data_IF_975265534762
#
_entry.id   IF_975265534762
#
_cell.length_a   1.000
_cell.length_b   1.000
_cell.length_c   1.000
_cell.angle_alpha   90.00
_cell.angle_beta   90.00
_cell.angle_gamma   90.00
#
_symmetry.space_group_name_H-M   'P 1'
#
loop_
_entity.id
_entity.type
_entity.pdbx_description
1 polymer ?
#
# COMPACT_ATOMS: atom_id res chain seq x y z
N UNK A 1 -27.70 52.53 25.56
CA UNK A 1 -27.59 50.75 25.75
C UNK A 1 -26.96 50.21 24.70
N UNK A 2 -25.53 50.43 24.43
CA UNK A 2 -24.90 49.76 23.54
C UNK A 2 -24.90 47.86 23.64
N UNK A 3 -24.71 46.94 23.35
CA UNK A 3 -24.87 45.82 23.25
C UNK A 3 -23.61 45.34 23.29
N UNK A 4 -22.74 45.13 24.10
CA UNK A 4 -21.06 44.40 24.37
C UNK A 4 -21.42 42.77 23.29
N UNK A 5 -21.16 42.68 22.40
CA UNK A 5 -21.21 41.61 21.67
C UNK A 5 -19.22 41.00 21.52
N UNK A 6 -18.87 40.59 22.33
CA UNK A 6 -17.43 39.75 22.24
C UNK A 6 -17.18 39.45 23.70
N UNK A 7 -17.66 38.11 24.41
CA UNK A 7 -17.39 37.76 25.27
C UNK A 7 -17.37 36.05 24.82
N UNK A 8 -16.35 35.28 23.57
CA UNK A 8 -16.43 33.98 24.18
C UNK A 8 -15.22 33.31 23.76
N UNK A 9 -14.21 33.96 23.63
CA UNK A 9 -12.77 32.99 23.69
C UNK A 9 -12.71 32.39 25.06
N UNK A 10 -12.99 31.28 24.84
CA UNK A 10 -12.37 30.55 26.33
C UNK A 10 -11.05 30.39 26.14
N UNK A 11 -10.33 30.94 27.06
CA UNK A 11 -8.76 30.59 26.67
C UNK A 11 -8.70 29.41 27.20
N UNK A 12 -8.54 28.67 26.40
CA UNK A 12 -7.68 27.10 26.24
C UNK A 12 -6.14 26.88 27.69
N UNK A 13 -6.71 26.73 29.08
CA UNK A 13 -5.82 26.82 29.78
C UNK A 13 -4.45 25.73 29.45
N UNK A 14 -3.37 26.09 29.36
CA UNK A 14 -2.26 25.55 29.39
C UNK A 14 -2.60 23.71 29.73
N UNK A 15 -2.24 22.94 29.49
CA UNK A 15 -2.23 21.54 29.99
C UNK A 15 -1.37 21.27 31.06
N UNK A 16 -2.18 21.00 32.04
CA UNK A 16 -1.08 20.09 32.80
C UNK A 16 -0.25 19.28 33.01
N UNK A 17 0.77 19.85 33.79
CA UNK A 17 2.12 18.58 33.34
C UNK A 17 1.95 17.49 33.38
N UNK A 18 0.66 16.81 34.31
CA UNK A 18 0.15 15.37 34.14
C UNK A 18 0.00 15.27 32.47
N UNK A 19 -0.76 16.43 32.21
CA UNK A 19 -1.42 15.52 30.33
C UNK A 19 -0.07 15.75 29.76
N UNK A 20 0.67 16.83 29.93
CA UNK A 20 2.01 16.51 29.18
C UNK A 20 2.36 15.25 29.01
N UNK A 21 2.90 14.59 30.60
CA UNK A 21 3.43 13.56 30.26
C UNK A 21 2.79 12.11 29.15
N UNK A 22 1.39 12.16 30.02
CA UNK A 22 0.49 11.47 29.16
C UNK A 22 0.57 11.62 27.93
N UNK A 23 0.74 13.06 26.64
CA UNK A 23 0.43 13.23 25.51
C UNK A 23 2.08 12.65 25.09
N UNK A 24 2.65 12.64 26.02
CA UNK A 24 4.43 12.22 25.40
C UNK A 24 4.58 11.12 25.03
N UNK A 25 3.60 10.13 26.41
CA UNK A 25 3.69 8.71 26.18
C UNK A 25 2.90 8.30 24.84
N UNK A 26 2.19 8.47 25.59
CA UNK A 26 0.97 8.42 23.61
C UNK A 26 1.62 8.40 22.27
N UNK A 27 2.06 9.81 22.43
CA UNK A 27 3.08 9.73 21.02
C UNK A 27 3.78 8.96 21.07
N UNK A 28 4.73 8.64 21.36
CA UNK A 28 6.10 7.55 21.71
C UNK A 28 5.52 6.11 21.76
N UNK A 29 4.41 5.60 22.47
CA UNK A 29 3.71 4.50 22.30
C UNK A 29 3.32 4.35 20.34
N UNK A 30 2.50 5.70 19.88
CA UNK A 30 2.24 5.46 18.97
C UNK A 30 3.20 5.82 17.34
N UNK A 31 4.14 6.06 17.81
CA UNK A 31 5.81 5.93 16.66
C UNK A 31 6.29 4.58 16.83
N UNK A 32 6.29 3.78 18.32
CA UNK A 32 6.81 2.12 17.98
C UNK A 32 5.58 1.10 17.84
N UNK A 33 4.03 1.04 18.10
CA UNK A 33 2.71 0.58 17.04
C UNK A 33 3.33 0.87 15.50
N UNK A 34 3.34 1.97 15.42
CA UNK A 34 3.64 2.30 13.94
C UNK A 34 4.86 1.56 12.67
N UNK A 35 5.67 1.84 13.97
CA UNK A 35 7.25 1.30 13.48
C UNK A 35 7.27 -0.27 13.59
N UNK A 36 6.48 -1.18 14.36
CA UNK A 36 6.50 -2.39 14.83
C UNK A 36 5.45 -2.78 13.53
N UNK A 37 4.19 -2.57 13.63
CA UNK A 37 3.02 -2.99 12.42
C UNK A 37 3.83 -2.65 10.82
N UNK A 38 4.14 -1.53 10.61
CA UNK A 38 4.88 -1.29 9.02
C UNK A 38 6.43 -1.30 8.93
N UNK A 39 6.92 -2.55 9.40
CA UNK A 39 8.52 -3.27 9.85
C UNK A 39 8.72 -3.94 8.23
N UNK A 40 7.73 -4.38 7.60
CA UNK A 40 7.78 -5.51 6.96
C UNK A 40 7.61 -6.81 6.81
N UNK A 41 7.57 -7.17 7.87
CA UNK A 41 6.80 -8.42 8.33
C UNK A 41 5.19 -8.40 8.67
N UNK A 42 4.65 -9.52 8.00
CA UNK A 42 3.42 -9.48 7.62
C UNK A 42 2.90 -9.70 9.16
N UNK A 43 3.26 -10.64 9.91
CA UNK A 43 2.90 -11.03 11.20
C UNK A 43 3.24 -10.14 11.78
N UNK A 44 3.75 -8.94 11.61
CA UNK A 44 3.85 -7.46 12.58
C UNK A 44 2.91 -6.80 12.39
N UNK A 45 1.72 -6.57 10.95
CA UNK A 45 0.70 -5.97 10.65
C UNK A 45 -0.55 -5.52 11.45
N UNK A 46 -0.54 -6.91 12.72
CA UNK A 46 -1.86 -6.62 13.82
C UNK A 46 -1.55 -5.40 14.91
N UNK A 47 0.28 -5.07 14.89
CA UNK A 47 0.18 -4.03 16.01
C UNK A 47 -0.25 -3.11 15.64
N UNK A 48 -1.35 -2.37 14.36
CA UNK A 48 -1.66 -1.60 13.86
C UNK A 48 -2.91 -1.29 14.90
N UNK A 49 -4.04 -2.28 14.82
CA UNK A 49 -5.01 -2.17 16.15
C UNK A 49 -4.55 -1.20 17.45
N UNK A 50 -3.46 -0.92 17.84
CA UNK A 50 -3.42 -0.25 19.34
C UNK A 50 -3.42 1.44 18.64
N UNK A 51 -3.26 1.62 17.90
CA UNK A 51 -3.16 2.94 16.93
C UNK A 51 -4.59 3.80 17.32
N UNK A 52 -6.22 2.95 17.40
CA UNK A 52 -7.11 3.80 17.46
C UNK A 52 -7.34 4.58 19.06
N UNK A 53 -6.33 3.29 19.57
CA UNK A 53 -7.02 3.46 21.27
C UNK A 53 -5.77 4.60 21.72
N UNK A 54 -4.53 4.69 21.20
CA UNK A 54 -3.62 5.40 21.46
C UNK A 54 -4.21 6.85 20.96
N UNK A 55 -5.00 6.69 19.86
CA UNK A 55 -5.46 8.31 19.19
C UNK A 55 -6.52 8.62 20.43
N UNK A 56 -7.02 7.75 20.66
CA UNK A 56 -8.63 7.79 20.97
C UNK A 56 -8.19 8.22 23.19
N UNK A 57 -7.01 7.98 23.49
CA UNK A 57 -7.40 8.15 24.60
C UNK A 57 -6.17 9.72 24.95
N UNK A 58 -6.01 10.26 23.66
CA UNK A 58 -4.93 11.85 23.76
C UNK A 58 -5.92 12.67 24.58
N UNK A 59 -5.51 13.95 25.15
CA UNK A 59 -6.10 14.30 26.37
C UNK A 59 -6.79 15.46 25.62
N UNK A 60 -6.27 16.25 24.11
CA UNK A 60 -6.62 16.79 23.39
C UNK A 60 -6.78 16.49 22.08
N UNK A 61 -7.00 17.60 20.99
CA UNK A 61 -7.29 17.57 19.45
C UNK A 61 -5.76 17.81 19.32
N UNK A 62 -4.61 17.96 19.58
CA UNK A 62 -3.23 18.51 19.45
C UNK A 62 -2.98 17.62 19.93
N UNK A 63 -2.97 16.64 20.77
CA UNK A 63 -1.76 15.37 21.08
C UNK A 63 -2.42 14.20 20.32
N UNK A 64 -3.83 13.99 20.28
CA UNK A 64 -4.60 13.16 18.90
C UNK A 64 -3.78 13.60 17.51
N UNK A 65 -3.49 14.53 17.01
CA UNK A 65 -2.88 14.77 15.66
C UNK A 65 -1.53 14.48 15.93
N UNK A 66 -0.45 14.82 17.19
CA UNK A 66 0.69 14.23 17.46
C UNK A 66 0.97 12.60 17.00
N UNK A 67 -0.13 11.87 17.89
CA UNK A 67 0.16 10.65 18.25
C UNK A 67 -0.59 10.11 16.54
N UNK A 68 -1.42 11.00 15.40
CA UNK A 68 -1.35 10.03 14.23
C UNK A 68 -0.12 11.01 13.89
N UNK A 69 0.38 11.78 14.14
CA UNK A 69 1.86 12.01 12.71
C UNK A 69 3.24 10.83 13.36
N UNK A 70 3.00 10.64 14.53
CA UNK A 70 3.63 9.52 15.05
C UNK A 70 4.34 8.45 14.35
N UNK A 71 2.45 7.79 14.67
CA UNK A 71 2.41 7.07 13.67
C UNK A 71 2.45 6.51 12.56
N UNK A 72 1.92 7.91 11.33
CA UNK A 72 2.33 7.52 10.51
C UNK A 72 4.07 7.86 9.76
N UNK A 73 4.75 8.69 10.16
CA UNK A 73 5.83 8.74 10.30
C UNK A 73 6.57 8.09 10.35
N UNK A 74 6.47 6.60 11.38
CA UNK A 74 7.25 5.78 11.93
C UNK A 74 6.81 4.79 10.63
N UNK A 75 5.45 4.42 10.71
CA UNK A 75 5.19 3.76 9.53
C UNK A 75 5.88 4.04 8.21
N UNK A 76 5.98 5.43 7.70
CA UNK A 76 6.78 5.63 6.64
C UNK A 76 8.52 5.78 6.79
N UNK A 77 8.91 5.54 7.73
CA UNK A 77 10.38 6.14 8.16
C UNK A 77 11.17 5.89 6.74
N UNK A 78 11.18 4.51 5.87
CA UNK A 78 12.09 4.76 4.37
C UNK A 78 11.77 5.81 3.70
N UNK A 79 10.68 6.10 3.80
CA UNK A 79 10.33 7.59 2.47
C UNK A 79 11.84 8.26 2.51
N UNK A 80 11.85 9.25 3.33
CA UNK A 80 13.13 10.16 3.25
C UNK A 80 14.14 9.07 2.07
N UNK A 81 14.83 8.37 2.66
CA UNK A 81 15.81 7.84 1.78
C UNK A 81 15.66 7.37 0.20
N UNK A 82 14.16 6.69 0.47
CA UNK A 82 13.49 6.24 -1.27
C UNK A 82 13.52 7.36 -1.99
N UNK A 83 13.40 8.57 -1.45
CA UNK A 83 13.04 10.11 -2.44
C UNK A 83 14.28 10.53 -2.71
N UNK A 84 15.21 10.67 -1.65
CA UNK A 84 16.79 10.81 -1.92
C UNK A 84 17.20 10.38 -3.29
N UNK A 85 17.33 8.98 -3.42
CA UNK A 85 17.56 8.06 -4.52
C UNK A 85 16.81 8.30 -5.84
N UNK A 86 15.34 8.10 -5.21
CA UNK A 86 14.78 8.30 -6.43
C UNK A 86 15.11 9.79 -7.08
N UNK A 87 15.00 11.16 -6.63
CA UNK A 87 15.34 12.23 -7.09
C UNK A 87 16.98 12.89 -7.35
N UNK A 88 17.45 11.73 -6.87
CA UNK A 88 19.32 11.56 -7.03
C UNK A 88 19.95 13.16 -5.76
N UNK A 89 18.61 13.39 -5.21
CA UNK A 89 19.04 14.60 -4.52
C UNK A 89 18.90 14.31 -2.81
N UNK A 90 19.52 15.51 -2.23
CA UNK A 90 19.94 15.94 -0.81
C UNK A 90 18.22 15.27 0.50
N UNK A 91 18.86 14.82 1.37
CA UNK A 91 17.84 13.75 2.77
C UNK A 91 16.52 15.29 2.90
N UNK A 92 16.85 16.44 2.61
CA UNK A 92 16.13 17.12 2.68
C UNK A 92 14.95 17.40 2.03
N UNK A 93 14.50 17.03 0.45
CA UNK A 93 13.55 17.19 0.03
C UNK A 93 12.85 15.86 0.07
N UNK A 94 13.46 14.74 0.92
CA UNK A 94 13.19 13.34 1.19
C UNK A 94 11.94 13.61 2.64
N UNK A 95 12.49 13.94 3.89
CA UNK A 95 11.94 14.99 5.18
C UNK A 95 10.94 15.49 4.64
N UNK A 96 11.08 16.62 3.80
CA UNK A 96 9.79 17.97 3.46
C UNK A 96 8.47 16.65 2.84
N UNK A 97 8.80 15.80 1.68
CA UNK A 97 7.83 15.23 1.44
C UNK A 97 7.48 14.12 2.63
N UNK A 98 8.19 14.02 3.14
CA UNK A 98 7.66 12.78 3.90
C UNK A 98 6.40 13.62 5.32
N UNK A 99 6.71 14.33 5.32
CA UNK A 99 6.24 15.12 6.59
C UNK A 99 4.60 15.27 5.61
N UNK A 100 4.98 16.19 4.82
CA UNK A 100 3.66 16.46 3.42
C UNK A 100 2.62 15.15 3.75
N UNK A 101 3.28 14.18 2.98
CA UNK A 101 2.37 12.99 2.72
C UNK A 101 2.06 12.44 4.29
N UNK A 102 2.41 13.03 5.39
CA UNK A 102 1.82 12.47 6.26
C UNK A 102 0.81 13.51 7.24
N UNK A 103 0.71 14.92 6.36
CA UNK A 103 -0.17 16.00 6.73
C UNK A 103 -1.65 15.68 6.97
N UNK A 104 -1.97 15.08 5.74
CA UNK A 104 -3.05 15.12 5.40
C UNK A 104 -4.28 13.72 6.42
N UNK A 105 -2.93 12.96 6.79
CA UNK A 105 -3.77 11.50 7.87
C UNK A 105 -3.91 12.32 9.12
N UNK A 106 -2.70 13.84 9.75
CA UNK A 106 -3.26 14.42 10.62
C UNK A 106 -4.16 14.94 10.68
N UNK A 107 -4.35 15.93 9.85
CA UNK A 107 -5.47 16.79 9.29
C UNK A 107 -6.80 15.92 9.74
N UNK A 108 -7.41 14.68 9.10
CA UNK A 108 -8.64 14.44 9.19
C UNK A 108 -8.25 13.67 10.60
N UNK A 109 -7.27 12.77 11.24
CA UNK A 109 -7.34 12.77 12.86
C UNK A 109 -7.68 13.74 13.36
N UNK A 110 -7.28 14.38 13.36
CA UNK A 110 -7.37 15.70 14.14
C UNK A 110 -8.64 16.04 14.39
N UNK A 111 -9.11 16.61 13.22
CA UNK A 111 -10.43 16.93 12.65
C UNK A 111 -11.73 16.17 13.26
N UNK A 112 -11.68 14.81 13.09
CA UNK A 112 -12.30 13.92 13.71
C UNK A 112 -12.44 13.59 15.17
N UNK A 113 -11.14 14.18 15.61
CA UNK A 113 -10.99 13.93 17.53
C UNK A 113 -12.13 14.52 17.92
N UNK A 114 -12.66 14.02 19.13
CA UNK A 114 -13.94 14.03 20.16
C UNK A 114 -12.96 13.48 21.38
N UNK A 115 -13.35 14.17 22.43
CA UNK A 115 -13.77 14.32 24.23
C UNK A 115 -14.52 13.69 24.58
N UNK A 116 -15.84 13.12 23.62
CA UNK A 116 -16.83 12.82 23.75
C UNK A 116 -16.62 11.40 24.09
N UNK A 117 -16.98 10.28 25.22
CA UNK A 117 -16.65 8.70 24.95
C UNK A 117 -17.61 8.44 24.12
N UNK A 118 -17.19 6.71 24.20
CA UNK A 118 -18.78 5.62 23.84
C UNK A 118 -18.46 6.32 22.40
N UNK A 119 -20.00 5.61 21.88
CA UNK A 119 -20.11 5.84 20.50
C UNK A 119 -19.90 6.43 19.49
N UNK A 120 -19.93 7.82 20.18
CA UNK A 120 -19.74 9.18 19.26
C UNK A 120 -18.08 8.98 18.83
N UNK A 121 -17.00 8.77 19.62
CA UNK A 121 -15.40 8.41 19.76
C UNK A 121 -15.55 7.44 18.37
N UNK A 122 -15.89 6.39 18.53
CA UNK A 122 -15.72 5.14 17.75
C UNK A 122 -16.73 5.63 16.25
N UNK A 123 -17.42 6.30 15.92
CA UNK A 123 -18.04 6.70 15.16
C UNK A 123 -17.51 7.47 13.90
N UNK A 124 -16.76 8.76 15.36
CA UNK A 124 -15.64 9.64 14.88
C UNK A 124 -14.25 8.70 13.96
N UNK A 125 -14.18 7.95 14.67
CA UNK A 125 -13.01 7.04 14.27
C UNK A 125 -13.36 6.19 13.16
N UNK A 126 -14.60 5.76 12.98
CA UNK A 126 -15.16 4.93 11.44
C UNK A 126 -15.13 5.68 10.71
N UNK A 127 -15.76 7.07 10.85
CA UNK A 127 -15.40 7.91 9.57
C UNK A 127 -13.73 8.00 9.19
N UNK A 128 -12.98 8.53 10.29
CA UNK A 128 -11.43 8.26 9.70
C UNK A 128 -11.33 7.31 8.75
N UNK A 129 -11.12 6.01 9.48
CA UNK A 129 -10.92 4.63 8.45
C UNK A 129 -11.43 4.84 7.70
N UNK A 130 -12.62 5.25 7.12
CA UNK A 130 -13.59 5.16 6.00
C UNK A 130 -12.78 6.42 4.78
N UNK A 131 -12.85 7.42 5.44
CA UNK A 131 -12.12 8.66 4.57
C UNK A 131 -10.60 8.21 4.09
N UNK A 132 -9.95 7.26 4.88
CA UNK A 132 -8.32 7.44 4.72
C UNK A 132 -8.47 6.41 3.93
N UNK A 133 -9.43 5.27 3.52
CA UNK A 133 -9.93 3.96 2.40
C UNK A 133 -10.07 4.17 1.34
N UNK A 134 -11.00 5.07 1.31
CA UNK A 134 -11.99 5.87 -0.25
C UNK A 134 -11.41 7.07 -1.04
N UNK A 135 -11.25 7.31 -2.16
CA UNK A 135 -10.90 8.34 -2.32
C UNK A 135 -11.97 9.36 -2.21
N UNK A 136 -11.33 11.07 -2.07
CA UNK A 136 -10.17 11.77 -2.60
C UNK A 136 -8.92 11.14 -1.32
N UNK A 137 -9.14 10.56 0.33
CA UNK A 137 -7.81 10.93 1.03
C UNK A 137 -7.65 9.56 0.70
N UNK A 138 -7.90 8.47 0.53
CA UNK A 138 -7.66 7.22 0.30
C UNK A 138 -6.60 6.72 -1.07
N UNK A 139 -6.17 7.90 -1.69
CA UNK A 139 -5.42 7.96 -2.63
C UNK A 139 -4.15 7.91 -1.90
N UNK A 140 -3.66 8.75 -0.81
CA UNK A 140 -2.60 8.83 0.08
C UNK A 140 -3.10 7.74 1.69
N UNK A 141 -4.22 7.26 1.55
CA UNK A 141 -4.66 6.47 2.56
C UNK A 141 -3.74 5.09 3.18
N UNK A 142 -2.12 5.07 2.92
CA UNK A 142 -1.73 3.78 3.35
C UNK A 142 -0.94 3.90 4.87
N UNK A 143 -1.09 2.63 5.00
CA UNK A 143 -0.25 2.52 6.22
C UNK A 143 -1.89 2.30 7.44
N UNK A 144 -3.13 1.87 7.09
CA UNK A 144 -4.14 1.71 7.06
C UNK A 144 -4.39 0.49 8.34
N UNK A 145 -4.56 0.71 9.10
CA UNK A 145 -4.86 -0.38 10.45
C UNK A 145 -5.67 -1.95 9.86
N UNK A 146 -6.84 -1.49 8.95
CA UNK A 146 -7.62 -2.37 8.48
C UNK A 146 -6.96 -3.69 7.76
N UNK A 147 -5.20 -2.80 7.30
CA UNK A 147 -4.74 -4.54 6.52
C UNK A 147 -4.29 -5.23 7.55
N UNK A 148 -4.35 -5.14 8.66
CA UNK A 148 -4.18 -6.10 9.44
C UNK A 148 -5.21 -7.49 9.83
N UNK A 149 -6.25 -6.85 8.95
CA UNK A 149 -7.30 -7.59 8.79
C UNK A 149 -7.27 -9.38 8.22
N UNK A 150 -6.19 -9.01 7.55
CA UNK A 150 -5.92 -10.49 6.47
C UNK A 150 -4.38 -11.45 7.49
N UNK A 151 -4.25 -10.76 8.65
CA UNK A 151 -3.43 -12.23 9.51
C UNK A 151 -4.55 -12.41 10.27
N UNK A 152 -5.70 -11.37 11.20
CA UNK A 152 -5.99 -11.71 12.35
C UNK A 152 -7.76 -12.19 11.72
N UNK A 153 -7.91 -12.65 10.43
CA UNK A 153 -9.06 -12.68 9.86
C UNK A 153 -8.63 -14.00 8.31
N UNK A 154 -7.79 -14.36 8.39
CA UNK A 154 -7.44 -14.97 7.02
C UNK A 154 -9.19 -15.97 6.69
N UNK A 155 -9.09 -16.19 4.91
CA UNK A 155 -9.76 -16.56 4.39
C UNK A 155 -11.58 -16.09 4.84
N UNK A 156 -11.35 -14.82 5.31
CA UNK A 156 -13.39 -14.79 6.12
C UNK A 156 -13.56 -13.53 4.86
N UNK A 157 -12.51 -12.80 3.97
CA UNK A 157 -13.03 -11.61 2.89
C UNK A 157 -13.95 -10.64 3.91
N UNK A 158 -14.67 -10.21 3.05
CA UNK A 158 -15.61 -9.36 3.43
C UNK A 158 -16.20 -9.12 4.80
N UNK A 159 -16.66 -10.67 5.89
CA UNK A 159 -16.77 -10.57 7.12
C UNK A 159 -15.40 -10.33 7.58
N UNK A 160 -14.17 -10.42 7.40
CA UNK A 160 -13.17 -10.63 7.79
C UNK A 160 -12.86 -8.98 8.45
N UNK A 161 -13.28 -8.10 6.68
CA UNK A 161 -13.10 -6.84 6.76
C UNK A 161 -14.09 -5.71 8.04
N UNK A 162 -15.27 -6.58 7.84
CA UNK A 162 -16.44 -6.26 8.85
C UNK A 162 -15.56 -6.13 10.34
N UNK A 163 -15.27 -7.64 10.80
CA UNK A 163 -15.17 -8.02 12.22
C UNK A 163 -13.85 -6.91 12.31
N UNK A 164 -12.72 -6.43 11.32
CA UNK A 164 -11.93 -5.61 11.63
C UNK A 164 -12.21 -4.04 11.61
N UNK A 165 -13.39 -3.71 11.05
CA UNK A 165 -13.98 -1.97 10.91
C UNK A 165 -14.29 -2.47 12.75
N UNK A 166 -15.43 -3.07 12.94
CA UNK A 166 -15.58 -3.27 14.40
C UNK A 166 -14.67 -3.24 15.57
N UNK A 167 -13.79 -4.07 15.00
CA UNK A 167 -12.58 -3.97 16.09
C UNK A 167 -11.97 -2.76 16.38
N UNK A 168 -11.47 -1.97 14.72
CA UNK A 168 -11.09 -0.82 15.14
C UNK A 168 -11.87 0.34 15.88
N UNK A 169 -12.96 0.51 15.74
CA UNK A 169 -14.19 1.43 15.84
C UNK A 169 -14.09 0.87 17.78
N UNK A 170 -14.37 -0.70 18.19
CA UNK A 170 -14.16 -0.69 19.80
C UNK A 170 -12.99 -0.50 20.47
N UNK A 171 -11.59 -0.94 20.47
CA UNK A 171 -10.73 0.19 20.46
C UNK A 171 -10.58 1.34 21.07
N UNK A 172 -11.19 1.97 20.56
CA UNK A 172 -11.70 3.26 20.81
C UNK A 172 -12.62 3.69 22.18
N UNK A 173 -13.15 2.64 22.50
CA UNK A 173 -14.18 2.91 23.53
C UNK A 173 -13.48 2.44 25.04
N UNK A 174 -14.05 2.32 26.14
CA UNK A 174 -13.60 1.47 27.28
C UNK A 174 -13.46 0.02 27.80
N UNK A 175 -14.16 -0.01 26.30
CA UNK A 175 -13.75 -1.85 26.43
C UNK A 175 -12.21 -2.18 25.76
N UNK A 176 -11.74 -1.35 25.02
CA UNK A 176 -10.33 -1.90 24.05
C UNK A 176 -9.48 -2.77 24.80
N UNK A 177 -9.39 -2.96 26.60
CA UNK A 177 -8.37 -3.79 27.12
C UNK A 177 -9.28 -5.38 26.93
N UNK A 178 -10.16 -5.73 26.75
CA UNK A 178 -11.19 -6.85 26.51
C UNK A 178 -10.93 -7.06 25.06
N UNK A 179 -11.10 -5.92 24.41
CA UNK A 179 -10.88 -6.10 22.50
C UNK A 179 -9.43 -6.50 22.67
N UNK A 180 -8.46 -5.62 22.71
CA UNK A 180 -7.13 -5.87 22.87
C UNK A 180 -6.91 -7.70 23.22
N UNK A 181 -7.46 -8.04 24.58
CA UNK A 181 -7.16 -9.42 24.80
C UNK A 181 -8.04 -10.54 23.98
N UNK A 182 -9.29 -10.54 23.27
CA UNK A 182 -9.54 -11.37 22.08
C UNK A 182 -8.77 -10.98 21.17
N UNK A 183 -8.66 -10.21 20.59
CA UNK A 183 -7.46 -9.57 19.37
C UNK A 183 -6.09 -10.58 19.72
N UNK A 184 -5.48 -10.48 20.81
CA UNK A 184 -4.16 -11.07 21.15
C UNK A 184 -5.11 -12.52 20.98
N UNK A 185 -5.74 -13.37 21.60
CA UNK A 185 -5.81 -14.56 21.36
C UNK A 185 -6.11 -15.20 19.78
N UNK A 186 -7.10 -13.71 18.90
CA UNK A 186 -7.02 -14.58 17.93
C UNK A 186 -6.21 -14.68 17.06
N UNK A 187 -5.22 -13.32 17.46
CA UNK A 187 -4.00 -13.12 16.66
C UNK A 187 -2.88 -14.37 16.67
N UNK A 188 -2.88 -14.99 18.30
CA UNK A 188 -2.04 -16.43 18.85
C UNK A 188 -2.57 -17.81 17.77
N UNK A 189 -4.02 -17.73 17.31
CA UNK A 189 -4.67 -19.04 16.85
C UNK A 189 -4.70 -18.63 14.81
N UNK A 190 -4.29 -17.11 14.61
CA UNK A 190 -4.21 -17.05 13.21
C UNK A 190 -2.74 -17.17 12.87
N UNK A 191 -1.94 -16.84 13.69
CA UNK A 191 -0.77 -17.12 13.70
C UNK A 191 0.44 -18.23 14.05
N UNK A 192 0.11 -18.84 14.85
CA UNK A 192 0.24 -20.68 14.83
C UNK A 192 -0.04 -21.35 13.51
N UNK A 193 -1.21 -21.16 12.86
CA UNK A 193 -1.71 -21.26 11.63
C UNK A 193 -1.24 -20.70 10.28
N UNK A 194 -0.73 -19.65 10.06
CA UNK A 194 -0.17 -19.39 9.18
C UNK A 194 0.81 -19.91 8.02
N UNK A 195 -0.14 -19.36 7.08
CA UNK A 195 0.36 -19.99 5.73
C UNK A 195 0.85 -18.90 4.63
N UNK A 196 2.23 -18.76 4.07
CA UNK A 196 2.26 -17.57 2.88
C UNK A 196 1.26 -18.14 2.05
N UNK A 197 0.51 -17.02 1.19
CA UNK A 197 -0.06 -17.73 -0.19
C UNK A 197 0.69 -17.75 -1.03
N UNK A 198 0.20 -18.63 -1.76
CA UNK A 198 1.02 -19.02 -2.89
C UNK A 198 0.76 -18.82 -4.10
N UNK A 199 1.56 -19.09 -5.18
CA UNK A 199 1.13 -18.92 -6.60
C UNK A 199 0.08 -20.55 -7.09
N UNK A 200 -1.23 -19.76 -7.90
CA UNK A 200 -1.65 -20.89 -9.02
C UNK A 200 -0.46 -21.82 -9.18
N UNK A 201 -1.12 -23.10 -9.38
CA UNK A 201 -0.53 -24.23 -10.03
C UNK A 201 0.48 -23.80 -11.86
N UNK A 202 1.95 -24.14 -11.82
CA UNK A 202 2.47 -23.40 -13.16
C UNK A 202 2.30 -21.81 -13.25
N UNK A 203 2.52 -21.42 -12.18
CA UNK A 203 2.55 -19.81 -12.20
C UNK A 203 3.75 -19.36 -11.49
N UNK A 204 4.79 -18.60 -11.95
CA UNK A 204 5.97 -18.22 -10.64
C UNK A 204 5.55 -16.56 -11.39
N UNK A 205 6.39 -15.58 -10.05
CA UNK A 205 6.91 -14.52 -9.91
C UNK A 205 8.56 -14.93 -9.68
N UNK A 206 9.02 -14.06 -10.61
CA UNK A 206 10.41 -13.81 -11.12
C UNK A 206 10.92 -12.50 -10.85
N UNK A 207 11.73 -12.10 -9.57
CA UNK A 207 11.97 -11.25 -9.42
C UNK A 207 13.27 -10.95 -9.73
N UNK A 208 14.25 -9.43 -10.21
CA UNK A 208 14.81 -9.31 -10.48
C UNK A 208 15.87 -7.93 -10.06
N UNK A 209 17.19 -7.91 -10.14
CA UNK A 209 17.86 -6.73 -9.78
C UNK A 209 18.78 -5.79 -10.81
N UNK A 210 17.45 -5.31 -11.35
CA UNK A 210 18.31 -4.54 -12.56
C UNK A 210 18.30 -3.16 -11.56
N UNK A 211 19.56 -1.96 -11.34
CA UNK A 211 20.04 -0.87 -11.26
C UNK A 211 19.63 0.00 -12.18
N UNK A 212 18.63 0.91 -11.92
CA UNK A 212 18.50 2.25 -12.87
C UNK A 212 19.93 2.99 -12.45
N UNK A 213 20.59 3.71 -12.88
CA UNK A 213 21.60 4.58 -12.72
C UNK A 213 21.21 6.22 -12.80
N UNK A 214 19.93 6.37 -13.19
CA UNK A 214 19.20 7.27 -12.72
C UNK A 214 17.21 7.71 -13.09
N UNK A 215 17.03 8.39 -12.49
CA UNK A 215 15.45 8.40 -12.74
C UNK A 215 14.74 8.60 -13.89
N UNK A 216 13.93 7.60 -14.81
CA UNK A 216 13.74 7.58 -15.77
C UNK A 216 14.64 6.67 -16.76
N UNK A 217 15.63 6.06 -16.45
CA UNK A 217 15.78 5.03 -17.19
C UNK A 217 14.86 4.09 -17.08
N UNK A 218 14.97 3.68 -18.36
CA UNK A 218 13.81 2.26 -18.54
C UNK A 218 14.80 0.77 -19.20
N UNK A 219 14.49 -0.19 -18.59
CA UNK A 219 14.85 -1.59 -19.56
C UNK A 219 15.53 -0.95 -20.56
N UNK A 220 16.99 -1.31 -20.66
CA UNK A 220 17.70 -0.90 -22.00
C UNK A 220 17.74 -2.59 -22.57
N UNK A 221 18.25 -3.02 -23.94
CA UNK A 221 18.26 -4.19 -24.60
C UNK A 221 18.79 -5.15 -23.78
N UNK A 222 19.98 -5.09 -22.93
CA UNK A 222 21.50 -5.74 -22.26
C UNK A 222 20.37 -6.46 -21.26
N UNK A 223 19.60 -5.22 -20.39
CA UNK A 223 17.91 -6.11 -19.35
C UNK A 223 16.91 -7.13 -20.05
N UNK A 224 16.72 -6.76 -21.15
CA UNK A 224 15.85 -7.42 -22.27
C UNK A 224 15.84 -8.66 -21.70
N UNK A 225 17.27 -8.78 -22.58
CA UNK A 225 17.39 -10.15 -22.71
C UNK A 225 18.67 -10.79 -21.52
N UNK A 226 18.94 -10.12 -20.42
CA UNK A 226 18.89 -10.69 -19.47
C UNK A 226 17.54 -11.64 -18.95
N UNK A 227 16.55 -10.81 -19.06
CA UNK A 227 15.42 -11.41 -18.32
C UNK A 227 14.35 -12.07 -19.29
N UNK A 228 14.59 -12.34 -20.87
CA UNK A 228 14.62 -13.20 -21.80
C UNK A 228 15.20 -14.45 -21.20
N UNK A 229 16.29 -14.68 -20.56
CA UNK A 229 17.12 -15.71 -19.90
C UNK A 229 16.36 -16.18 -18.78
N UNK A 230 16.01 -15.63 -17.68
CA UNK A 230 15.44 -15.86 -17.10
C UNK A 230 13.80 -16.58 -17.31
N UNK A 231 12.90 -16.22 -18.01
CA UNK A 231 11.71 -16.39 -18.52
C UNK A 231 11.97 -17.48 -19.23
N UNK A 232 13.33 -17.82 -20.58
CA UNK A 232 13.26 -19.12 -20.79
C UNK A 232 13.95 -20.34 -19.85
N UNK A 233 14.12 -19.91 -18.71
CA UNK A 233 14.70 -21.06 -18.02
C UNK A 233 13.48 -21.69 -16.97
N UNK A 234 12.69 -20.51 -16.81
CA UNK A 234 11.63 -20.91 -16.16
C UNK A 234 10.61 -21.62 -17.20
N UNK A 235 10.55 -21.63 -18.93
CA UNK A 235 9.74 -22.21 -19.19
C UNK A 235 10.14 -23.48 -19.32
N UNK A 236 11.57 -24.33 -19.62
CA UNK A 236 12.41 -24.92 -19.64
C UNK A 236 11.79 -26.22 -17.94
N UNK A 237 11.88 -25.20 -16.94
CA UNK A 237 11.28 -25.96 -15.94
C UNK A 237 9.74 -26.29 -15.64
N UNK A 238 9.23 -25.85 -17.06
CA UNK A 238 7.96 -26.49 -17.07
C UNK A 238 6.70 -25.29 -16.17
N UNK A 239 7.42 -23.96 -16.30
CA UNK A 239 6.21 -22.55 -15.99
C UNK A 239 5.98 -22.13 -17.09
N UNK A 240 4.17 -22.23 -16.99
CA UNK A 240 3.41 -21.87 -17.83
C UNK A 240 3.11 -20.13 -18.29
N UNK A 241 2.68 -19.70 -16.81
CA UNK A 241 2.64 -18.78 -16.60
C UNK A 241 3.77 -17.36 -15.68
N UNK A 242 4.29 -16.57 -16.21
CA UNK A 242 5.13 -16.06 -15.39
C UNK A 242 5.02 -14.78 -15.68
N UNK A 243 4.98 -14.02 -13.91
CA UNK A 243 4.95 -12.30 -13.88
C UNK A 243 6.39 -12.09 -13.45
N UNK A 244 6.54 -10.72 -14.25
CA UNK A 244 7.82 -9.98 -14.13
C UNK A 244 7.44 -8.67 -13.42
N UNK A 245 8.33 -8.38 -12.93
CA UNK A 245 8.62 -6.59 -11.78
C UNK A 245 7.69 -5.46 -13.12
N UNK A 246 7.27 -4.78 -12.12
CA UNK A 246 7.09 -3.30 -12.72
C UNK A 246 7.95 -2.94 -13.60
N UNK A 247 7.59 -2.45 -14.72
CA UNK A 247 9.22 -1.75 -15.32
C UNK A 247 9.82 -3.15 -16.12
N UNK A 248 10.00 -4.40 -16.14
CA UNK A 248 10.78 -5.29 -17.01
C UNK A 248 10.70 -5.20 -18.25
N UNK A 249 9.90 -4.56 -19.05
CA UNK A 249 9.60 -4.31 -20.42
C UNK A 249 9.84 -2.68 -20.30
N UNK A 250 10.39 -1.70 -19.80
CA UNK A 250 10.50 -0.89 -20.22
C UNK A 250 9.34 -0.11 -20.91
N UNK A 251 9.82 1.24 -21.69
CA UNK A 251 8.92 1.77 -22.87
C UNK A 251 8.53 0.79 -23.96
N UNK A 252 7.35 0.81 -23.80
CA UNK A 252 6.66 -0.15 -25.03
C UNK A 252 6.62 0.64 -26.23
N UNK A 253 7.53 -0.10 -26.99
CA UNK A 253 7.32 -0.08 -28.38
C UNK A 253 7.26 -1.22 -29.13
N UNK A 254 6.70 -0.98 -30.61
CA UNK A 254 6.52 -1.90 -31.23
C UNK A 254 7.71 -2.66 -31.73
N UNK A 255 8.61 -2.07 -31.68
CA UNK A 255 10.33 -2.83 -31.57
C UNK A 255 10.09 -3.65 -30.19
N UNK A 256 9.65 -3.45 -28.89
CA UNK A 256 9.85 -4.01 -27.57
C UNK A 256 8.88 -5.23 -27.63
N UNK A 257 8.01 -4.63 -28.74
CA UNK A 257 6.51 -6.19 -28.20
C UNK A 257 7.38 -6.96 -29.99
N UNK A 258 7.78 -6.95 -30.50
CA UNK A 258 8.39 -7.34 -31.70
C UNK A 258 9.30 -8.71 -30.90
N UNK A 259 10.42 -7.69 -30.01
CA UNK A 259 11.60 -8.61 -29.49
C UNK A 259 10.79 -9.95 -28.63
N UNK A 260 9.76 -9.39 -28.07
CA UNK A 260 9.49 -9.98 -26.75
C UNK A 260 8.40 -11.57 -27.60
N UNK A 261 7.51 -10.83 -28.65
CA UNK A 261 7.23 -12.14 -29.57
C UNK A 261 7.32 -12.98 -29.76
N UNK A 262 8.90 -12.82 -30.80
CA UNK A 262 9.65 -13.33 -31.42
C UNK A 262 10.58 -13.93 -30.96
N UNK A 263 10.92 -13.97 -29.41
CA UNK A 263 11.46 -14.14 -28.72
C UNK A 263 10.82 -15.40 -27.70
N UNK A 264 9.53 -15.41 -27.81
CA UNK A 264 8.83 -16.23 -27.18
C UNK A 264 7.57 -17.40 -28.23
N UNK A 265 8.14 -17.36 -29.35
CA UNK A 265 7.53 -17.74 -30.37
C UNK A 265 7.45 -19.43 -30.63
N UNK A 266 8.79 -19.82 -29.26
CA UNK A 266 8.92 -21.62 -29.99
C UNK A 266 8.50 -21.65 -28.44
N UNK A 267 7.83 -20.99 -27.53
CA UNK A 267 7.45 -21.54 -25.98
C UNK A 267 6.18 -21.58 -25.62
N UNK A 268 5.52 -22.33 -25.11
CA UNK A 268 4.32 -22.33 -24.20
C UNK A 268 4.36 -21.82 -23.30
N UNK A 269 4.58 -20.37 -23.37
CA UNK A 269 4.37 -19.57 -22.08
C UNK A 269 3.74 -18.89 -21.98
N UNK A 270 2.93 -18.13 -21.15
CA UNK A 270 2.23 -16.62 -21.12
C UNK A 270 3.26 -15.83 -19.97
N UNK A 271 3.39 -14.69 -20.13
CA UNK A 271 4.05 -13.99 -19.69
C UNK A 271 3.68 -12.32 -19.18
N UNK A 272 3.39 -11.48 -18.01
CA UNK A 272 2.99 -10.56 -17.37
C UNK A 272 4.30 -9.80 -17.18
N UNK A 273 4.29 -8.72 -17.23
CA UNK A 273 5.24 -7.87 -16.90
C UNK A 273 4.57 -6.48 -17.12
N UNK A 274 5.47 -5.08 -16.19
CA UNK A 274 5.52 -3.75 -16.42
C UNK A 274 5.89 -3.33 -17.22
N UNK A 275 5.01 -2.15 -17.73
CA UNK A 275 5.71 -1.46 -18.95
C UNK A 275 5.12 0.13 -18.67
N UNK A 276 5.84 0.96 -19.48
CA UNK A 276 5.52 2.36 -19.96
C UNK A 276 5.06 2.57 -21.06
N UNK A 277 3.59 2.93 -21.10
CA UNK A 277 2.82 3.78 -22.80
C UNK A 277 2.94 4.92 -22.84
N UNK A 278 3.59 5.57 -23.49
CA UNK A 278 4.23 6.88 -23.75
C UNK A 278 2.85 7.50 -24.30
N UNK A 279 1.89 8.42 -23.45
CA UNK A 279 1.09 9.12 -24.33
C UNK A 279 1.65 10.80 -24.86
N UNK A 280 0.29 11.54 -25.52
CA UNK A 280 1.19 13.20 -25.50
C UNK A 280 0.94 13.80 -24.39
N UNK A 281 0.00 13.32 -23.54
CA UNK A 281 0.28 14.10 -21.77
C UNK A 281 1.20 13.54 -21.14
N UNK A 282 1.91 12.43 -20.76
CA UNK A 282 2.44 11.74 -19.72
C UNK A 282 2.77 10.28 -20.50
N UNK A 283 2.46 9.77 -19.26
CA UNK A 283 2.20 8.09 -19.61
C UNK A 283 1.17 6.97 -19.04
N UNK A 284 1.10 6.16 -19.09
CA UNK A 284 0.54 4.97 -18.68
C UNK A 284 1.28 3.93 -17.64
N UNK A 285 1.82 3.45 -16.91
CA UNK A 285 2.03 2.52 -16.12
C UNK A 285 1.15 1.39 -16.18
N UNK A 286 1.57 0.17 -17.17
CA UNK A 286 1.01 -1.13 -17.60
C UNK A 286 1.33 -1.86 -17.09
N UNK A 287 0.84 -3.43 -17.15
CA UNK A 287 1.14 -4.66 -17.61
C UNK A 287 0.21 -4.81 -18.48
N UNK A 288 1.18 -5.59 -19.49
CA UNK A 288 1.64 -6.15 -20.59
C UNK A 288 1.58 -7.72 -20.17
N UNK A 289 0.68 -8.77 -20.86
CA UNK A 289 0.41 -9.98 -21.16
C UNK A 289 1.34 -10.18 -22.52
N UNK A 290 2.27 -11.21 -23.00
CA UNK A 290 3.30 -11.19 -23.94
C UNK A 290 3.18 -13.15 -23.92
N UNK A 291 3.13 -13.59 -25.37
CA UNK A 291 3.32 -14.69 -25.56
C UNK A 291 3.87 -14.88 -27.31
N UNK A 292 3.92 -15.89 -27.99
CA UNK A 292 4.81 -16.20 -29.17
C UNK A 292 3.80 -15.78 -30.31
N UNK A 293 2.55 -15.16 -29.64
CA UNK A 293 1.76 -14.48 -30.70
C UNK A 293 1.36 -13.37 -31.12
N UNK A 294 1.33 -12.89 -29.75
CA UNK A 294 0.66 -11.39 -29.46
C UNK A 294 1.18 -10.83 -28.12
N UNK A 295 0.68 -9.14 -27.93
CA UNK A 295 1.07 -9.45 -26.78
C UNK A 295 -0.15 -7.69 -26.57
N UNK A 296 -0.74 -8.00 -25.61
CA UNK A 296 -2.21 -7.27 -25.00
C UNK A 296 -1.78 -6.49 -23.85
N UNK A 297 -2.09 -5.27 -23.69
CA UNK A 297 -2.53 -4.20 -22.35
C UNK A 297 -3.39 -5.15 -21.83
N UNK A 298 -3.44 -5.88 -20.51
CA UNK A 298 -3.53 -6.09 -19.60
C UNK A 298 -4.48 -5.10 -18.39
N UNK A 299 -3.63 -4.12 -17.76
CA UNK A 299 -4.36 -3.32 -16.90
C UNK A 299 -3.45 -2.10 -16.99
N UNK A 300 -3.76 -1.20 -16.16
CA UNK A 300 -3.14 0.54 -15.93
C UNK A 300 -3.36 0.69 -14.63
N UNK A 301 -2.14 1.03 -14.29
CA UNK A 301 -2.15 1.56 -12.77
C UNK A 301 -3.19 2.46 -12.32
N UNK A 302 -4.09 2.35 -11.70
CA UNK A 302 -4.84 3.34 -10.76
C UNK A 302 -4.71 4.18 -10.01
N UNK A 303 -3.65 4.04 -9.38
CA UNK A 303 -3.24 4.87 -8.30
C UNK A 303 -1.50 5.04 -8.43
N UNK A 304 -0.73 5.57 -9.39
CA UNK A 304 0.46 6.03 -9.53
C UNK A 304 0.88 6.98 -8.03
N UNK A 305 2.10 6.79 -7.75
CA UNK A 305 2.61 7.45 -6.41
C UNK A 305 2.50 9.17 -6.87
N UNK A 306 1.75 9.82 -6.25
CA UNK A 306 1.12 10.88 -5.51
C UNK A 306 2.61 11.74 -5.66
N UNK A 307 3.02 12.55 -6.73
CA UNK A 307 3.83 13.87 -6.51
C UNK A 307 4.85 13.18 -7.24
N UNK A 308 5.59 12.11 -7.43
CA UNK A 308 6.49 11.49 -7.83
C UNK A 308 6.19 11.17 -9.45
N UNK A 309 4.81 10.19 -9.32
CA UNK A 309 4.46 9.49 -10.60
C UNK A 309 3.39 10.69 -11.26
N UNK A 310 2.30 10.67 -10.15
CA UNK A 310 1.12 11.46 -10.44
C UNK A 310 0.67 12.88 -10.40
N UNK A 311 1.58 13.60 -10.97
CA UNK A 311 1.30 15.43 -11.10
C UNK A 311 -0.04 15.39 -12.37
N UNK A 312 -1.27 15.85 -11.39
CA UNK A 312 -2.33 16.59 -12.28
C UNK A 312 -2.19 18.06 -12.35
N UNK A 313 -0.75 18.78 -11.70
CA UNK A 313 -1.00 19.79 -11.76
C UNK A 313 0.21 20.10 -13.45
N UNK A 314 0.51 18.84 -13.69
CA UNK A 314 1.71 19.14 -14.70
C UNK A 314 1.47 18.18 -16.10
N UNK A 315 2.20 18.13 -17.09
CA UNK A 315 2.48 17.37 -18.03
C UNK A 315 3.22 16.44 -17.67
N UNK A 316 3.38 15.51 -18.68
CA UNK A 316 4.86 14.08 -18.26
C UNK A 316 4.75 13.06 -17.51
N UNK A 317 3.89 13.42 -16.48
CA UNK A 317 3.85 12.65 -15.35
C UNK A 317 2.75 11.45 -15.91
N UNK A 318 2.74 10.23 -15.10
CA UNK A 318 1.71 9.19 -15.08
C UNK A 318 0.37 9.47 -14.74
N UNK A 319 -0.60 9.22 -15.77
CA UNK A 319 -2.40 8.82 -15.76
C UNK A 319 -2.57 8.20 -14.85
N UNK A 320 -3.24 8.52 -13.72
CA UNK A 320 -4.11 8.27 -12.50
C UNK A 320 -5.53 7.39 -13.42
N UNK A 321 -5.86 6.66 -12.81
CA UNK A 321 -7.04 5.87 -13.48
C UNK A 321 -8.01 5.29 -12.31
N UNK A 322 -8.25 5.84 -11.43
CA UNK A 322 -8.60 5.75 -10.06
C UNK A 322 -9.49 5.00 -10.12
N UNK A 323 -10.65 5.42 -10.77
CA UNK A 323 -11.83 4.39 -11.49
C UNK A 323 -12.15 3.30 -12.58
N UNK A 324 -10.63 3.39 -12.90
CA UNK A 324 -10.21 2.25 -13.89
C UNK A 324 -11.13 0.86 -13.54
N UNK A 325 -10.76 -0.25 -14.32
CA UNK A 325 -10.86 -1.14 -14.32
C UNK A 325 -10.10 -2.22 -13.38
N UNK A 326 -11.16 -2.55 -12.25
CA UNK A 326 -10.07 -2.83 -11.49
C UNK A 326 -9.55 -4.66 -11.63
N UNK A 327 -9.64 -5.10 -12.59
CA UNK A 327 -9.10 -6.78 -12.43
C UNK A 327 -9.09 -6.72 -14.19
N UNK A 328 -8.25 -8.20 -14.49
CA UNK A 328 -7.69 -8.42 -15.51
C UNK A 328 -8.15 -9.86 -15.89
N UNK A 329 -7.78 -10.62 -17.16
CA UNK A 329 -7.90 -11.75 -17.49
C UNK A 329 -6.63 -12.03 -18.02
N UNK A 330 -5.77 -12.72 -17.19
CA UNK A 330 -4.02 -13.69 -17.38
C UNK A 330 -4.45 -14.98 -17.58
N UNK A 331 -4.17 -15.07 -18.79
CA UNK A 331 -3.92 -17.20 -19.10
C UNK A 331 -5.19 -17.28 -18.59
N UNK A 332 -6.42 -17.38 -18.72
CA UNK A 332 -7.45 -17.11 -18.50
C UNK A 332 -8.30 -17.03 -17.55
N UNK A 333 -7.22 -16.67 -16.44
CA UNK A 333 -7.90 -16.50 -15.02
C UNK A 333 -7.91 -15.19 -14.76
N UNK A 334 -8.92 -14.53 -14.29
CA UNK A 334 -9.52 -12.95 -13.71
C UNK A 334 -8.42 -13.22 -12.67
N UNK A 335 -7.74 -12.06 -12.39
CA UNK A 335 -7.14 -11.56 -11.42
C UNK A 335 -7.42 -10.25 -11.07
N UNK A 336 -6.68 -10.01 -9.72
CA UNK A 336 -6.49 -8.52 -9.21
C UNK A 336 -5.36 -8.09 -9.42
N UNK A 337 -5.07 -7.21 -10.30
CA UNK A 337 -3.55 -6.32 -10.58
C UNK A 337 -3.18 -5.58 -9.86
N UNK A 338 -2.14 -5.60 -8.94
CA UNK A 338 -1.81 -4.75 -8.13
C UNK A 338 -0.32 -4.05 -8.15
N UNK A 339 -0.20 -2.71 -8.81
CA UNK A 339 1.07 -2.46 -9.39
C UNK A 339 1.97 -1.02 -8.30
N UNK A 340 2.92 -1.96 -7.56
CA UNK A 340 3.88 -0.90 -6.72
C UNK A 340 2.82 -0.24 -5.43
N UNK A 341 3.00 1.29 -5.54
CA UNK A 341 2.12 1.45 -4.71
C UNK A 341 0.47 1.13 -4.50
N UNK A 342 -0.06 0.62 -4.96
CA UNK A 342 -1.43 0.69 -4.96
C UNK A 342 -1.58 -1.07 -4.19
N UNK A 343 -0.85 -1.62 -3.84
CA UNK A 343 -0.41 -2.52 -2.59
C UNK A 343 -0.63 -2.46 -1.18
N UNK A 344 -0.57 -0.89 -1.41
CA UNK A 344 -0.59 -0.31 0.13
C UNK A 344 -2.15 0.18 0.50
N UNK A 345 -2.40 0.31 -0.87
CA UNK A 345 -3.51 1.28 -0.52
C UNK A 345 -5.02 0.50 -0.33
N UNK A 346 -5.97 0.71 0.28
CA UNK A 346 -7.38 -0.11 0.61
C UNK A 346 -8.29 -0.03 -0.22
N UNK A 347 -8.28 0.98 -1.67
CA UNK A 347 -9.32 1.73 -2.25
C UNK A 347 -8.89 0.63 -3.33
N UNK A 348 -8.03 0.13 -3.94
CA UNK A 348 -7.61 -0.93 -5.15
C UNK A 348 -8.01 -1.96 -4.71
N UNK A 349 -8.30 -2.45 -3.43
CA UNK A 349 -7.93 -3.80 -2.90
C UNK A 349 -9.74 -4.04 -3.37
N UNK A 350 -10.01 -3.29 -2.78
CA UNK A 350 -11.63 -3.17 -2.13
C UNK A 350 -12.11 -3.37 -3.98
N UNK A 351 -12.02 -2.21 -4.87
CA UNK A 351 -12.73 -2.45 -5.79
C UNK A 351 -12.52 -4.06 -6.51
N UNK A 352 -11.23 -4.33 -6.78
CA UNK A 352 -10.67 -5.76 -7.04
C UNK A 352 -11.64 -6.75 -6.00
N UNK A 353 -11.86 -6.80 -5.50
CA UNK A 353 -12.61 -7.99 -4.44
C UNK A 353 -14.26 -7.79 -5.07
N UNK A 354 -14.63 -6.81 -5.20
CA UNK A 354 -16.05 -6.74 -5.69
C UNK A 354 -16.13 -8.15 -7.07
N UNK A 355 -15.44 -8.13 -7.82
CA UNK A 355 -15.21 -8.60 -9.04
C UNK A 355 -15.07 -10.02 -9.06
N UNK A 356 -14.52 -10.54 -7.63
CA UNK A 356 -14.19 -11.87 -7.35
C UNK A 356 -13.35 -12.40 -7.94
N UNK A 357 -11.69 -12.32 -8.31
CA UNK A 357 -11.32 -12.87 -8.84
C UNK A 357 -10.32 -13.51 -8.20
N UNK A 358 -9.59 -14.61 -8.68
CA UNK A 358 -9.29 -16.17 -8.35
C UNK A 358 -7.71 -15.93 -8.16
N UNK A 359 -7.11 -14.60 -8.54
CA UNK A 359 -5.89 -14.81 -7.99
C UNK A 359 -5.40 -13.34 -7.76
N UNK A 360 -4.18 -12.82 -7.09
CA UNK A 360 -3.93 -11.46 -6.88
C UNK A 360 -2.62 -11.67 -7.29
N UNK A 361 -2.04 -10.17 -8.68
CA UNK A 361 -0.90 -10.36 -9.17
C UNK A 361 -0.15 -8.74 -8.74
N UNK A 362 0.89 -8.84 -8.09
CA UNK A 362 1.39 -7.59 -7.37
C UNK A 362 2.55 -7.85 -7.99
N UNK A 363 3.04 -6.65 -8.63
CA UNK A 363 4.42 -6.42 -8.80
C UNK A 363 4.99 -4.80 -8.85
N UNK A 364 6.11 -4.71 -8.69
CA UNK A 364 6.54 -3.25 -7.94
C UNK A 364 8.32 -3.15 -8.74
N UNK A 365 8.83 -1.91 -8.15
CA UNK A 365 10.15 -1.45 -8.66
C UNK A 365 10.84 -0.91 -7.52
N UNK A 366 11.64 -1.36 -6.86
CA UNK A 366 12.31 -1.46 -5.40
C UNK A 366 13.59 -0.70 -5.78
N UNK A 367 14.17 -0.70 -7.08
CA UNK A 367 15.44 0.17 -7.07
C UNK A 367 15.52 1.10 -6.51
N UNK A 368 14.94 2.52 -5.91
CA UNK A 368 14.90 3.94 -5.49
C UNK A 368 14.76 3.51 -4.31
N UNK A 369 14.37 2.43 -3.47
CA UNK A 369 14.77 2.43 -2.31
C UNK A 369 15.44 2.27 -1.24
N UNK A 370 16.50 1.37 -1.85
CA UNK A 370 17.63 1.09 -0.79
C UNK A 370 17.74 0.30 0.29
N UNK A 371 18.36 -0.05 1.17
CA UNK A 371 17.92 -0.58 2.40
C UNK A 371 17.04 -0.55 3.33
N UNK A 372 15.68 0.30 2.49
CA UNK A 372 14.79 0.57 3.19
C UNK A 372 13.46 -0.30 3.37
N UNK A 373 12.65 -0.63 4.11
CA UNK A 373 11.64 -1.36 4.68
C UNK A 373 10.84 -1.73 3.60
N UNK A 374 10.77 -0.15 2.53
CA UNK A 374 9.49 -0.07 1.74
C UNK A 374 9.12 -1.32 0.65
N UNK A 375 9.88 -1.64 -0.02
CA UNK A 375 9.10 -3.34 -0.79
C UNK A 375 9.05 -4.31 -0.01
N UNK A 376 9.31 -4.19 1.67
CA UNK A 376 8.95 -5.81 2.24
C UNK A 376 7.89 -4.95 2.76
N UNK A 377 6.98 -4.01 3.20
CA UNK A 377 5.71 -3.23 3.59
C UNK A 377 4.80 -4.07 2.41
N UNK A 378 5.53 -2.75 1.08
CA UNK A 378 4.39 -3.34 0.15
C UNK A 378 3.54 -5.20 0.10
N UNK A 379 4.96 -5.89 -0.44
CA UNK A 379 5.17 -7.57 0.32
C UNK A 379 4.44 -8.03 1.18
N UNK A 380 4.29 -7.65 2.28
CA UNK A 380 3.73 -8.00 3.85
C UNK A 380 2.15 -7.58 3.19
N UNK A 381 1.92 -6.10 2.75
CA UNK A 381 0.19 -5.84 2.64
C UNK A 381 -0.27 -6.58 1.73
N UNK A 382 0.29 -7.21 0.46
CA UNK A 382 0.06 -7.88 -0.44
C UNK A 382 -0.69 -9.07 -0.30
N UNK A 383 0.42 -10.05 0.65
CA UNK A 383 0.08 -11.28 1.30
C UNK A 383 -1.05 -10.93 2.35
N UNK A 384 -0.91 -10.06 3.38
CA UNK A 384 -2.13 -9.97 4.10
C UNK A 384 -3.41 -9.86 3.32
N UNK A 385 -3.61 -8.85 2.03
CA UNK A 385 -4.84 -9.11 1.29
C UNK A 385 -5.36 -10.43 0.66
N UNK A 386 -4.29 -10.98 0.02
CA UNK A 386 -4.33 -12.68 -0.02
C UNK A 386 -4.67 -13.53 0.70
N UNK A 387 -4.34 -13.69 2.04
CA UNK A 387 -4.70 -13.95 3.17
C UNK A 387 -6.11 -13.69 3.61
N UNK A 388 -6.65 -12.68 3.33
CA UNK A 388 -7.88 -12.10 4.07
C UNK A 388 -9.15 -12.78 3.18
N UNK A 389 -8.77 -12.74 2.13
CA UNK A 389 -9.44 -13.27 0.68
C UNK A 389 -9.29 -14.98 1.16
N UNK A 390 -8.37 -15.39 1.00
CA UNK A 390 -8.11 -16.67 0.64
C UNK A 390 -7.89 -17.12 -0.98
N UNK A 391 -6.79 -16.18 -1.13
CA UNK A 391 -6.63 -15.66 -3.03
C UNK A 391 -4.93 -16.23 -2.89
N UNK A 392 -4.57 -17.08 -3.97
CA UNK A 392 -3.17 -17.37 -4.09
C UNK A 392 -2.94 -16.12 -4.70
N UNK A 393 -1.22 -15.70 -4.42
CA UNK A 393 -0.73 -14.56 -4.72
C UNK A 393 0.54 -14.77 -5.21
N UNK A 394 0.71 -14.20 -6.76
CA UNK A 394 2.31 -13.98 -7.61
C UNK A 394 2.87 -12.70 -7.10
N UNK A 395 3.70 -12.46 -6.76
CA UNK A 395 4.50 -11.08 -6.46
C UNK A 395 6.14 -11.50 -7.64
N UNK A 396 6.34 -10.31 -7.81
CA UNK A 396 7.45 -9.86 -8.67
C UNK A 396 7.84 -8.46 -8.51
N UNK A 397 9.44 -8.71 -8.34
CA UNK A 397 10.06 -7.14 -7.95
C UNK A 397 11.45 -6.86 -8.66
N UNK A 398 11.73 -5.81 -8.82
CA UNK A 398 12.66 -5.54 -9.08
C UNK A 398 13.50 -4.55 -7.97
N UNK A 399 14.73 -4.97 -7.73
CA UNK A 399 15.35 -5.03 -6.23
C UNK A 399 16.72 -4.85 -6.17
#
# INVERSE_FOLDING_TARGET
>A
SRPTVFSGWRRQSLPSFREGLIGIGLVAASAAVGAIAWSGEVLALPAAVLFPTLWAFAPNRLAAGLVALAYFLAASRGLPVGVSIFYASDMWLGLALWLAASFLFVLVHSMLWTSKSGWHRSLRYALAWILMSVPPFGIIGWANPITAAGVLFPGLGWFGLIAMAHTLSAMTTRAWPIVALVIGAVFALSSSDWSEPHPPEGWIGIDTHFNYASPGQHAGYAQHLATLVLVKDAAKAGVKNIVLPESAFGIWTPTTEHLWVRALQDLDVMVNGGAILISAQGYDNVMIEVSGKRANVLYRERIPVPVSMWQPWASGGATAHVFGKPTARFAGTLIAPLICYEQLLVWPMLQSMIYKPSAIVATGNGWWTGDTNIVAIQKASARAWASLFGLPLVIAFNT
#
